data_IF_668075250088
#
_entry.id   IF_668075250088
#
_cell.length_a   1.000
_cell.length_b   1.000
_cell.length_c   1.000
_cell.angle_alpha   90.00
_cell.angle_beta   90.00
_cell.angle_gamma   90.00
#
_symmetry.space_group_name_H-M   'P 1'
#
loop_
_entity.id
_entity.type
_entity.pdbx_description
1 polymer ?
#
# COMPACT_ATOMS: atom_id res chain seq x y z
N UNK A 1 -7.67 -13.93 15.16
CA UNK A 1 -6.64 -15.04 15.16
C UNK A 1 -5.27 -14.09 14.90
N UNK A 2 -5.18 -13.04 15.26
CA UNK A 2 -4.55 -11.67 14.41
C UNK A 2 -3.29 -11.04 15.53
N UNK A 3 -2.79 -11.15 16.43
CA UNK A 3 -1.91 -11.25 17.48
C UNK A 3 -0.71 -12.14 17.44
N UNK A 4 0.38 -11.70 16.88
CA UNK A 4 1.93 -11.41 17.17
C UNK A 4 2.58 -12.24 16.37
N UNK A 5 3.94 -10.97 16.29
CA UNK A 5 4.90 -11.50 15.13
C UNK A 5 4.46 -10.35 13.45
N UNK A 6 5.09 -9.78 13.53
CA UNK A 6 5.30 -8.98 12.13
C UNK A 6 6.91 -7.81 12.41
N UNK A 7 7.81 -8.57 12.69
CA UNK A 7 9.34 -7.72 13.43
C UNK A 7 10.67 -8.32 13.11
N UNK A 8 10.44 -8.32 12.03
CA UNK A 8 12.11 -8.56 11.54
C UNK A 8 12.43 -7.55 10.28
N UNK A 9 12.75 -6.46 9.71
CA UNK A 9 14.08 -6.17 9.89
C UNK A 9 14.16 -6.03 7.66
N UNK A 10 14.19 -4.52 7.37
CA UNK A 10 14.60 -4.47 6.43
C UNK A 10 15.93 -3.22 6.36
N UNK A 11 17.26 -3.82 6.06
CA UNK A 11 18.44 -3.47 6.16
C UNK A 11 18.31 -2.33 4.56
N UNK A 12 18.65 -0.79 5.32
CA UNK A 12 18.97 -0.15 4.08
C UNK A 12 20.49 -0.21 3.28
N UNK A 13 20.38 -0.06 1.76
CA UNK A 13 21.42 -0.03 1.13
C UNK A 13 22.47 1.01 0.58
N UNK A 14 23.29 1.20 1.40
CA UNK A 14 24.02 2.35 0.95
C UNK A 14 25.21 2.63 -0.37
N UNK A 15 24.79 3.72 -1.46
CA UNK A 15 24.80 3.82 -2.65
C UNK A 15 26.59 4.70 -2.52
N UNK A 16 27.62 3.74 -2.60
CA UNK A 16 28.87 4.59 -3.07
C UNK A 16 28.35 5.34 -4.17
N UNK A 17 28.98 6.95 -3.79
CA UNK A 17 29.38 7.76 -5.05
C UNK A 17 30.43 8.25 -5.70
N UNK A 18 31.12 7.97 -6.79
CA UNK A 18 32.50 8.19 -7.50
C UNK A 18 32.66 9.71 -7.48
N UNK A 19 34.15 9.60 -7.02
CA UNK A 19 34.90 10.83 -7.17
C UNK A 19 35.55 10.98 -8.62
N UNK A 20 35.19 12.38 -9.25
CA UNK A 20 35.97 12.70 -9.97
C UNK A 20 35.64 14.69 -10.96
N UNK A 21 36.90 14.84 -10.84
CA UNK A 21 37.09 16.81 -10.72
C UNK A 21 36.17 17.10 -12.09
N UNK A 22 35.82 18.34 -11.68
CA UNK A 22 36.17 19.37 -12.78
C UNK A 22 35.99 20.63 -12.03
N UNK A 23 37.21 21.91 -12.13
CA UNK A 23 36.88 23.03 -11.92
C UNK A 23 36.03 24.30 -12.48
N UNK A 24 35.03 24.46 -11.85
CA UNK A 24 34.01 25.74 -12.99
C UNK A 24 32.97 26.18 -11.65
N UNK A 25 33.43 27.84 -11.32
CA UNK A 25 32.39 28.36 -10.49
C UNK A 25 31.02 28.33 -11.14
N UNK A 26 30.18 27.62 -10.10
CA UNK A 26 28.85 27.63 -9.60
C UNK A 26 28.18 28.04 -8.41
N UNK A 27 28.34 29.48 -7.91
CA UNK A 27 27.78 29.91 -6.52
C UNK A 27 25.94 29.40 -6.69
N UNK A 28 25.96 27.95 -6.83
CA UNK A 28 24.50 27.98 -6.51
C UNK A 28 24.83 27.28 -5.15
N UNK A 29 23.85 28.48 -4.40
CA UNK A 29 23.67 28.03 -3.35
C UNK A 29 22.45 27.08 -3.05
N UNK A 30 23.09 25.59 -3.48
CA UNK A 30 22.32 24.66 -3.10
C UNK A 30 21.57 24.50 -1.59
N UNK A 31 20.73 25.11 -1.15
CA UNK A 31 20.24 24.66 0.04
C UNK A 31 19.82 23.05 -0.32
N UNK A 32 20.49 22.41 -0.13
CA UNK A 32 19.90 21.10 0.07
C UNK A 32 19.26 20.72 1.66
N UNK A 33 18.35 21.01 1.09
CA UNK A 33 17.23 20.75 2.48
C UNK A 33 17.20 18.95 2.23
N UNK A 34 18.53 18.58 3.02
CA UNK A 34 18.13 17.07 3.84
C UNK A 34 17.24 17.17 4.53
N UNK A 35 15.78 16.62 4.25
CA UNK A 35 15.02 16.33 5.23
C UNK A 35 15.57 15.05 6.18
N UNK A 36 15.85 15.34 7.14
CA UNK A 36 16.40 14.73 8.21
C UNK A 36 15.38 13.67 8.53
N UNK A 37 14.95 12.41 7.96
CA UNK A 37 14.28 11.65 8.07
C UNK A 37 14.32 11.48 9.76
N UNK A 38 13.53 11.77 10.39
CA UNK A 38 13.45 11.40 12.08
C UNK A 38 13.80 9.79 11.95
N UNK A 39 15.27 9.84 12.71
CA UNK A 39 15.48 8.50 13.49
C UNK A 39 14.65 7.76 14.29
N UNK A 40 13.23 7.76 14.01
CA UNK A 40 12.33 7.24 15.19
C UNK A 40 11.94 5.67 15.00
N UNK A 41 11.77 4.84 15.75
CA UNK A 41 11.28 4.00 15.60
C UNK A 41 9.72 3.87 14.94
N UNK A 42 9.30 3.04 13.94
CA UNK A 42 8.10 3.27 13.49
C UNK A 42 6.83 2.76 14.61
N UNK A 43 6.56 4.22 14.39
CA UNK A 43 4.99 3.71 15.43
C UNK A 43 3.75 3.71 14.28
N UNK A 44 2.97 2.32 15.09
CA UNK A 44 2.07 1.66 14.67
C UNK A 44 0.88 1.98 15.11
N UNK A 45 -0.07 1.77 14.88
CA UNK A 45 -1.59 2.24 15.77
C UNK A 45 -1.70 1.24 16.74
N UNK A 46 -2.56 1.43 18.13
CA UNK A 46 -2.88 0.92 18.42
C UNK A 46 -4.10 0.70 17.92
N UNK A 47 -5.17 0.03 19.47
CA UNK A 47 -6.47 0.29 19.41
C UNK A 47 -7.44 1.67 18.78
N UNK A 48 -6.52 2.73 18.92
CA UNK A 48 -6.44 4.03 18.49
C UNK A 48 -5.42 4.59 17.57
N UNK A 49 -5.64 5.02 16.84
CA UNK A 49 -4.00 6.12 16.66
C UNK A 49 -3.95 7.63 17.47
N UNK A 50 -2.85 7.59 17.81
CA UNK A 50 -2.00 8.59 18.61
C UNK A 50 -2.15 9.90 17.97
N UNK A 51 -2.56 11.31 18.40
CA UNK A 51 -2.62 12.62 17.68
C UNK A 51 -1.66 13.20 18.44
N UNK A 52 -1.06 13.84 17.42
CA UNK A 52 -0.09 14.95 17.97
C UNK A 52 -0.57 16.50 16.68
N UNK A 53 0.47 17.02 17.33
CA UNK A 53 -0.03 18.95 17.17
C UNK A 53 0.91 18.84 16.39
N UNK A 54 0.43 19.84 14.89
CA UNK A 54 1.55 19.67 13.54
C UNK A 54 3.01 20.48 14.03
N UNK A 55 2.77 21.39 14.24
CA UNK A 55 3.88 22.41 15.15
C UNK A 55 4.96 21.12 15.89
N UNK A 56 4.79 19.84 15.93
CA UNK A 56 5.62 18.73 16.89
C UNK A 56 5.81 18.10 16.09
N UNK A 57 5.21 17.81 14.64
CA UNK A 57 5.41 17.44 13.79
C UNK A 57 5.98 18.00 12.71
N UNK A 58 7.02 19.35 12.40
CA UNK A 58 7.59 19.93 12.02
C UNK A 58 6.52 20.36 11.05
N UNK A 59 5.01 20.84 11.31
CA UNK A 59 4.87 21.36 10.16
C UNK A 59 3.50 22.39 10.67
N UNK A 60 2.98 23.01 9.41
CA UNK A 60 2.21 24.21 9.84
C UNK A 60 0.90 24.18 9.55
N UNK A 61 -0.06 24.60 10.85
CA UNK A 61 -1.03 24.00 10.81
C UNK A 61 -2.42 24.97 9.83
N UNK A 62 -1.80 25.99 10.03
CA UNK A 62 -2.53 27.33 9.17
C UNK A 62 -2.47 26.39 7.48
N UNK A 63 -1.88 25.69 6.89
CA UNK A 63 -1.53 25.34 5.81
C UNK A 63 -2.61 24.25 5.72
N UNK A 64 -2.66 22.94 6.80
CA UNK A 64 -3.39 21.75 7.05
C UNK A 64 -4.68 22.50 7.11
N UNK A 65 -4.79 23.54 7.92
CA UNK A 65 -6.29 23.95 7.80
C UNK A 65 -6.94 24.41 6.66
N UNK A 66 -6.02 25.09 5.72
CA UNK A 66 -6.69 25.24 4.15
C UNK A 66 -6.78 24.31 3.27
N UNK A 67 -5.67 23.08 3.62
CA UNK A 67 -6.30 21.63 3.23
C UNK A 67 -7.60 21.00 2.94
N UNK A 68 -7.54 21.24 4.45
CA UNK A 68 -8.83 20.56 4.74
C UNK A 68 -9.91 21.35 4.23
N UNK A 69 -9.90 22.24 4.49
CA UNK A 69 -11.07 23.34 3.68
C UNK A 69 -10.90 23.36 2.69
N UNK A 70 -10.41 23.21 1.61
CA UNK A 70 -9.88 22.60 0.30
C UNK A 70 -10.48 21.49 -0.55
N UNK A 71 -9.73 20.53 0.22
CA UNK A 71 -10.47 19.38 -0.09
C UNK A 71 -12.18 19.21 0.31
N UNK A 72 -12.31 19.35 1.59
CA UNK A 72 -13.78 19.41 2.33
C UNK A 72 -14.23 17.95 2.58
N UNK A 73 -14.88 17.37 2.64
CA UNK A 73 -15.62 16.41 3.03
C UNK A 73 -15.02 15.74 4.23
N UNK A 74 -14.09 14.37 4.43
CA UNK A 74 -13.30 13.70 5.34
C UNK A 74 -11.71 13.68 5.18
N UNK A 75 -10.82 13.50 5.87
CA UNK A 75 -9.86 12.97 5.76
C UNK A 75 -8.62 13.14 6.72
N UNK A 76 -7.60 13.05 6.71
CA UNK A 76 -6.77 12.99 7.90
C UNK A 76 -5.13 13.21 7.82
N UNK A 77 -4.32 13.39 7.86
CA UNK A 77 -2.40 13.81 7.59
C UNK A 77 -2.28 13.68 8.75
N UNK A 78 -0.89 12.06 8.64
CA UNK A 78 -0.42 11.08 8.86
C UNK A 78 1.13 11.60 8.76
N UNK A 79 1.56 11.48 10.13
CA UNK A 79 3.13 11.93 9.91
C UNK A 79 4.16 11.14 11.09
N UNK A 80 5.11 10.48 10.67
CA UNK A 80 5.60 9.35 11.59
C UNK A 80 4.91 8.69 12.11
N UNK A 81 3.60 8.16 11.64
CA UNK A 81 2.88 7.27 12.72
C UNK A 81 2.07 7.91 13.53
N UNK A 82 1.57 8.94 13.48
CA UNK A 82 0.76 10.17 14.04
C UNK A 82 -0.02 10.74 13.46
N UNK A 83 -1.24 11.26 13.41
CA UNK A 83 -2.33 12.03 12.93
C UNK A 83 -1.75 13.19 13.64
N UNK A 84 -1.40 13.88 12.69
CA UNK A 84 -1.51 15.58 12.82
C UNK A 84 -2.74 16.58 12.47
N UNK A 85 -3.52 15.89 11.68
CA UNK A 85 -4.65 16.74 11.38
C UNK A 85 -5.80 15.36 11.17
N UNK A 86 -7.30 16.00 11.31
CA UNK A 86 -8.26 15.27 11.06
C UNK A 86 -9.35 16.10 10.57
N UNK A 87 -10.37 16.10 9.93
CA UNK A 87 -11.58 16.43 9.26
C UNK A 87 -12.71 15.90 9.37
N UNK A 88 -13.59 16.32 9.17
CA UNK A 88 -15.13 15.55 8.87
C UNK A 88 -14.71 14.65 9.69
N UNK A 89 -16.43 13.58 9.24
CA UNK A 89 -16.83 12.42 10.09
C UNK A 89 -15.34 11.40 9.94
N UNK A 90 -14.67 11.11 10.52
CA UNK A 90 -13.96 10.25 10.41
C UNK A 90 -14.48 8.55 10.45
N UNK A 91 -15.65 8.32 11.40
CA UNK A 91 -16.59 7.26 11.93
C UNK A 91 -17.63 6.71 10.17
N UNK A 92 -17.81 7.70 9.47
CA UNK A 92 -18.84 7.66 8.61
C UNK A 92 -18.40 6.14 7.19
N UNK A 93 -18.81 5.56 6.89
CA UNK A 93 -18.93 4.64 5.92
C UNK A 93 -19.29 4.79 4.71
N UNK A 94 -18.25 4.94 3.67
CA UNK A 94 -19.04 4.84 2.04
C UNK A 94 -17.84 3.70 1.18
N UNK A 95 -18.58 3.97 -0.09
CA UNK A 95 -17.73 3.26 -0.96
C UNK A 95 -16.42 4.41 -1.34
N UNK A 96 -15.34 3.75 -1.41
CA UNK A 96 -13.54 4.26 -1.44
C UNK A 96 -13.07 3.66 -2.82
N UNK A 97 -14.11 3.02 -3.35
CA UNK A 97 -13.98 2.78 -5.27
C UNK A 97 -12.39 1.84 -5.29
N UNK A 98 -11.54 2.11 -6.06
CA UNK A 98 -10.53 1.91 -6.40
C UNK A 98 -9.27 2.35 -5.38
N UNK A 99 -9.30 3.06 -4.30
CA UNK A 99 -8.61 3.10 -3.50
C UNK A 99 -8.44 1.92 -2.44
N UNK A 100 -9.43 0.57 -2.43
CA UNK A 100 -9.52 -0.40 -1.71
C UNK A 100 -8.38 -1.36 -2.56
N UNK A 101 -8.19 -1.26 -3.96
CA UNK A 101 -6.85 -2.19 -4.35
C UNK A 101 -5.76 -2.32 -3.53
N UNK A 102 -5.08 -1.16 -2.69
CA UNK A 102 -3.95 -1.82 -2.07
C UNK A 102 -4.20 -2.38 -0.76
N UNK A 103 -5.65 -2.70 -0.21
CA UNK A 103 -5.62 -3.34 0.92
C UNK A 103 -6.10 -5.03 0.74
N UNK A 104 -6.22 -5.28 -0.56
CA UNK A 104 -6.05 -6.02 -1.64
C UNK A 104 -4.55 -6.98 -1.22
N UNK A 105 -3.78 -6.11 -1.45
CA UNK A 105 -2.22 -6.32 -1.73
C UNK A 105 -2.26 -6.90 0.10
N UNK A 106 -2.15 -5.87 0.93
CA UNK A 106 -2.09 -6.05 2.14
C UNK A 106 -2.78 -7.30 2.83
N UNK A 107 -3.54 -7.66 2.60
CA UNK A 107 -4.46 -9.27 2.69
C UNK A 107 -3.71 -10.59 2.18
N UNK A 108 -3.02 -10.20 0.98
CA UNK A 108 -2.30 -11.22 0.13
C UNK A 108 -0.80 -11.28 1.10
N UNK A 109 -0.73 -10.24 1.26
CA UNK A 109 0.97 -10.32 2.10
C UNK A 109 0.64 -11.15 3.77
N UNK A 110 -0.71 -10.99 4.20
CA UNK A 110 -0.84 -11.62 5.73
C UNK A 110 -1.33 -12.97 4.98
N UNK A 111 -2.05 -13.54 4.54
CA UNK A 111 -2.16 -14.90 3.44
C UNK A 111 -0.93 -15.77 3.25
N UNK A 112 0.22 -14.71 2.91
CA UNK A 112 1.59 -15.22 3.04
C UNK A 112 2.35 -15.64 4.07
N UNK A 113 2.22 -14.27 4.96
CA UNK A 113 3.08 -15.02 6.24
C UNK A 113 2.09 -16.07 7.09
N UNK A 114 0.74 -16.40 6.87
CA UNK A 114 -0.02 -17.13 7.60
C UNK A 114 0.02 -18.40 7.02
N UNK A 115 1.26 -18.65 5.68
CA UNK A 115 1.63 -19.64 4.82
C UNK A 115 0.30 -20.40 3.59
N UNK A 116 -1.22 -19.57 3.90
CA UNK A 116 -1.84 -19.81 3.04
C UNK A 116 -1.80 -19.91 1.76
N UNK A 117 -0.83 -18.64 1.31
CA UNK A 117 -0.17 -18.57 0.02
C UNK A 117 1.27 -19.09 -0.44
N UNK A 118 1.82 -19.29 -1.43
CA UNK A 118 3.24 -19.59 -1.53
C UNK A 118 3.99 -18.59 -1.12
N UNK A 119 3.50 -17.39 -2.10
CA UNK A 119 4.12 -16.38 -2.47
C UNK A 119 3.32 -15.19 -3.79
N UNK A 120 3.45 -14.11 -4.24
CA UNK A 120 3.00 -13.46 -5.00
C UNK A 120 3.52 -14.21 -6.62
N UNK A 121 4.42 -14.66 -6.86
CA UNK A 121 4.67 -15.72 -7.77
C UNK A 121 3.23 -16.82 -8.09
N UNK A 122 2.98 -17.27 -6.74
CA UNK A 122 2.05 -18.52 -6.97
C UNK A 122 1.43 -18.56 -8.08
N UNK A 123 0.69 -19.64 -9.20
CA UNK A 123 -0.27 -19.20 -10.19
C UNK A 123 -1.61 -18.82 -9.37
N UNK A 124 -2.44 -18.31 -10.09
CA UNK A 124 -3.58 -18.20 -10.10
C UNK A 124 -4.37 -19.76 -9.82
N UNK A 125 -4.46 -20.07 -11.12
CA UNK A 125 -4.69 -21.41 -11.35
C UNK A 125 -4.77 -22.80 -10.39
N UNK A 126 -3.97 -22.45 -8.92
CA UNK A 126 -3.75 -23.23 -8.08
C UNK A 126 -4.67 -23.44 -7.02
N UNK A 127 -5.13 -22.22 -7.23
CA UNK A 127 -6.71 -21.87 -6.51
C UNK A 127 -8.13 -22.78 -7.03
N UNK A 128 -7.91 -23.64 -8.30
CA UNK A 128 -8.87 -23.77 -8.84
C UNK A 128 -10.20 -23.21 -9.59
N UNK A 129 -9.26 -22.32 -10.17
CA UNK A 129 -9.88 -21.37 -11.25
C UNK A 129 -9.39 -21.86 -12.51
N UNK A 130 -10.83 -21.85 -13.28
CA UNK A 130 -10.76 -22.59 -14.93
C UNK A 130 -10.53 -21.51 -15.73
N UNK A 131 -8.88 -21.21 -15.96
CA UNK A 131 -8.77 -20.15 -16.56
C UNK A 131 -8.43 -20.64 -18.13
N UNK A 132 -8.75 -19.77 -19.50
CA UNK A 132 -8.50 -20.08 -20.65
C UNK A 132 -7.02 -20.52 -20.56
N UNK A 133 -6.41 -21.11 -21.78
CA UNK A 133 -5.03 -21.20 -22.13
C UNK A 133 -3.96 -19.98 -21.87
N UNK A 134 -4.29 -18.97 -22.22
CA UNK A 134 -3.27 -18.03 -22.23
C UNK A 134 -2.84 -17.43 -20.90
N UNK A 135 -4.26 -17.54 -19.80
CA UNK A 135 -4.54 -16.87 -18.62
C UNK A 135 -4.21 -17.70 -17.56
N UNK A 136 -3.13 -19.15 -17.90
CA UNK A 136 -2.64 -20.23 -16.81
C UNK A 136 -1.58 -19.95 -16.35
N UNK A 137 -1.24 -18.41 -16.41
CA UNK A 137 0.03 -18.16 -16.20
C UNK A 137 0.02 -17.41 -15.16
N UNK A 138 -0.90 -16.66 -15.17
CA UNK A 138 -1.54 -15.68 -14.59
C UNK A 138 -1.01 -15.78 -12.98
N UNK A 139 -0.21 -14.82 -11.92
CA UNK A 139 0.01 -14.72 -10.39
C UNK A 139 -0.92 -13.57 -9.91
N UNK A 140 -0.34 -13.63 -8.34
CA UNK A 140 -0.89 -12.68 -7.78
C UNK A 140 0.00 -11.28 -8.00
N UNK A 141 1.00 -11.28 -8.59
CA UNK A 141 1.76 -10.26 -8.76
C UNK A 141 1.34 -9.50 -9.99
N UNK A 142 1.04 -10.57 -11.24
CA UNK A 142 0.24 -9.66 -12.42
C UNK A 142 -0.89 -9.37 -12.12
N UNK A 143 -1.90 -9.73 -11.45
CA UNK A 143 -3.30 -9.30 -10.82
C UNK A 143 -3.11 -8.08 -10.15
N UNK A 144 -1.80 -7.76 -8.93
CA UNK A 144 -1.86 -6.70 -8.07
C UNK A 144 -1.24 -5.35 -8.73
N UNK A 145 -0.13 -6.29 -10.19
CA UNK A 145 1.13 -4.92 -10.58
C UNK A 145 0.07 -4.18 -12.26
N UNK A 146 -1.35 -5.23 -12.01
CA UNK A 146 -2.02 -4.68 -13.59
C UNK A 146 -1.41 -5.29 -14.92
N UNK A 147 -0.38 -6.40 -15.06
CA UNK A 147 0.24 -6.67 -15.96
C UNK A 147 -0.46 -7.85 -16.09
N UNK A 148 -1.42 -8.76 -15.84
CA UNK A 148 -2.21 -10.05 -16.22
C UNK A 148 -2.66 -10.45 -17.71
N UNK A 149 -3.06 -9.07 -18.14
CA UNK A 149 -3.60 -9.10 -19.36
C UNK A 149 -5.13 -10.47 -19.17
N UNK A 150 -5.50 -10.64 -18.12
CA UNK A 150 -6.68 -10.60 -17.87
C UNK A 150 -8.16 -10.12 -18.61
N UNK A 151 -8.61 -11.01 -19.37
CA UNK A 151 -10.06 -10.75 -20.26
C UNK A 151 -9.45 -9.08 -21.28
N UNK A 152 -7.93 -9.30 -22.09
CA UNK A 152 -7.37 -8.84 -22.66
C UNK A 152 -6.81 -9.62 -23.92
N UNK A 153 -6.30 -9.38 -24.86
CA UNK A 153 -5.40 -9.78 -25.50
C UNK A 153 -4.19 -10.35 -25.04
N UNK A 154 -2.97 -9.57 -24.77
CA UNK A 154 -1.78 -10.19 -24.20
C UNK A 154 -1.85 -11.08 -22.85
N UNK A 155 -0.11 -11.62 -23.34
CA UNK A 155 -0.14 -12.75 -22.04
C UNK A 155 0.02 -11.90 -21.06
N UNK A 156 0.42 -12.67 -19.59
CA UNK A 156 0.73 -12.32 -18.36
C UNK A 156 2.00 -11.35 -18.22
N UNK A 157 2.00 -10.50 -18.13
CA UNK A 157 3.54 -9.90 -17.84
C UNK A 157 3.80 -8.80 -19.42
N UNK A 158 3.08 -9.19 -20.67
CA UNK A 158 3.68 -8.79 -21.65
C UNK A 158 2.97 -7.02 -21.57
N UNK A 159 2.09 -6.64 -20.98
CA UNK A 159 1.91 -4.68 -20.92
C UNK A 159 1.49 -4.79 -19.82
N UNK A 160 1.29 -3.87 -19.53
CA UNK A 160 0.77 -2.84 -18.07
C UNK A 160 -0.22 -2.33 -18.71
N UNK A 161 -1.69 -2.74 -18.29
CA UNK A 161 -3.38 -2.03 -18.67
C UNK A 161 -3.85 -1.85 -17.04
N UNK A 162 -4.47 -0.98 -16.89
CA UNK A 162 -5.36 -1.16 -15.49
C UNK A 162 -6.22 -1.81 -15.92
N UNK A 163 -7.20 -2.64 -15.12
CA UNK A 163 -8.04 -4.17 -15.38
C UNK A 163 -8.78 -4.06 -14.21
N UNK A 164 -10.40 -3.57 -13.89
CA UNK A 164 -10.86 -4.42 -12.44
C UNK A 164 -11.54 -5.86 -12.90
N UNK A 165 -11.24 -6.17 -14.22
CA UNK A 165 -11.49 -7.50 -14.26
C UNK A 165 -10.28 -8.74 -13.80
N UNK A 166 -9.50 -8.43 -13.72
CA UNK A 166 -8.18 -8.72 -12.92
C UNK A 166 -8.29 -8.47 -11.74
N UNK A 167 -8.67 -7.29 -11.31
CA UNK A 167 -8.89 -6.77 -9.44
C UNK A 167 -9.89 -7.75 -9.13
N UNK A 168 -11.11 -8.21 -9.70
CA UNK A 168 -12.55 -9.14 -9.44
C UNK A 168 -11.37 -10.15 -8.97
N UNK A 169 -10.95 -10.91 -10.34
CA UNK A 169 -10.11 -12.47 -10.04
C UNK A 169 -9.10 -12.11 -8.77
N UNK A 170 -8.51 -11.37 -8.31
CA UNK A 170 -8.02 -10.92 -7.70
C UNK A 170 -8.59 -11.12 -6.31
N UNK A 171 -9.57 -10.44 -6.32
CA UNK A 171 -10.77 -10.49 -4.51
C UNK A 171 -11.23 -11.76 -4.81
N UNK A 172 -11.88 -12.39 -5.63
CA UNK A 172 -12.41 -13.12 -5.51
C UNK A 172 -11.29 -14.79 -4.95
N UNK A 173 -10.51 -14.70 -5.26
CA UNK A 173 -9.27 -15.72 -4.98
C UNK A 173 -9.08 -15.52 -3.79
N UNK A 174 -8.48 -14.20 -3.04
CA UNK A 174 -8.34 -13.60 -1.56
C UNK A 174 -9.64 -14.37 -0.98
N UNK A 175 -10.41 -13.62 -0.99
CA UNK A 175 -11.71 -14.01 -0.48
C UNK A 175 -12.51 -15.70 -0.27
N UNK A 176 -12.67 -15.91 -1.31
CA UNK A 176 -13.39 -17.30 -1.80
C UNK A 176 -12.96 -18.58 -2.07
N UNK A 177 -11.07 -18.45 -2.38
CA UNK A 177 -10.25 -19.77 -2.32
C UNK A 177 -9.16 -19.74 -1.27
N UNK A 178 -8.75 -18.74 -0.45
CA UNK A 178 -7.61 -18.55 0.00
C UNK A 178 -8.33 -18.32 1.71
N UNK A 179 -8.79 -17.37 1.78
CA UNK A 179 -9.33 -17.28 2.98
C UNK A 179 -10.51 -17.69 3.38
N UNK A 180 -11.65 -17.95 2.49
CA UNK A 180 -12.97 -19.03 2.78
C UNK A 180 -13.97 -18.36 3.55
N UNK A 181 -14.06 -17.09 4.33
CA UNK A 181 -14.66 -15.99 4.81
C UNK A 181 -15.35 -15.28 4.12
N UNK A 182 -16.32 -14.77 4.80
CA UNK A 182 -16.87 -13.34 4.19
C UNK A 182 -16.61 -12.42 4.81
N UNK A 183 -15.97 -11.56 3.98
CA UNK A 183 -15.28 -10.50 4.07
C UNK A 183 -15.56 -9.11 5.29
N UNK A 184 -16.91 -8.88 4.89
CA UNK A 184 -17.48 -8.79 6.08
C UNK A 184 -17.53 -9.28 7.59
N UNK A 185 -17.68 -10.55 7.78
CA UNK A 185 -18.08 -11.00 8.79
C UNK A 185 -16.57 -11.23 9.60
N UNK A 186 -14.87 -11.43 8.45
CA UNK A 186 -13.89 -10.94 9.07
C UNK A 186 -13.66 -9.46 9.54
N UNK A 187 -14.19 -8.67 8.97
CA UNK A 187 -13.91 -7.07 9.67
C UNK A 187 -15.33 -7.15 11.24
N UNK A 188 -15.86 -7.56 11.04
CA UNK A 188 -16.77 -6.99 12.31
C UNK A 188 -16.71 -8.00 13.16
N UNK A 189 -16.14 -9.31 13.04
CA UNK A 189 -15.75 -10.19 14.33
C UNK A 189 -13.92 -10.58 14.29
N UNK A 190 -13.35 -9.54 14.14
CA UNK A 190 -11.79 -10.05 14.08
C UNK A 190 -11.29 -11.31 15.43
#
# INVERSE_FOLDING_TARGET
>A
MLKRRAAQSFRAVSVLRPAGLTLGCWLMAEASMLATAAEGKPVFPGASWEHREPAAAGLNAALLDDLASRLGGRGCVIKDGYVVKSWGDQAQVADVLSAAKPVLSTLLFFAIEEGLVKGVDQPIVDFGWELKEKDRGITFRHLGAMTSGYARPEAPGEAWAYNDYAIQLYQRTLFDKVFQQEAKAAAEHP
#
